data_IF_166790407395
#
_entry.id   IF_166790407395
#
_cell.length_a   1.000
_cell.length_b   1.000
_cell.length_c   1.000
_cell.angle_alpha   90.00
_cell.angle_beta   90.00
_cell.angle_gamma   90.00
#
_symmetry.space_group_name_H-M   'P 1'
#
loop_
_entity.id
_entity.type
_entity.pdbx_description
1 polymer ?
#
# COMPACT_ATOMS: atom_id res chain seq x y z
N UNK A 1 -20.50 -14.51 -89.08
CA UNK A 1 -20.90 -13.37 -88.59
C UNK A 1 -22.17 -13.74 -88.21
N UNK A 2 -22.16 -13.22 -86.69
CA UNK A 2 -23.17 -12.13 -85.76
C UNK A 2 -22.59 -12.00 -84.45
N UNK A 3 -22.59 -10.62 -84.02
CA UNK A 3 -22.36 -10.49 -82.64
C UNK A 3 -23.43 -10.05 -82.22
N UNK A 4 -23.95 -9.98 -81.10
CA UNK A 4 -24.62 -8.83 -80.09
C UNK A 4 -24.65 -9.76 -78.53
N UNK A 5 -23.91 -9.31 -77.62
CA UNK A 5 -24.20 -8.24 -76.99
C UNK A 5 -25.38 -8.92 -75.01
N UNK A 6 -25.09 -9.08 -74.73
CA UNK A 6 -25.81 -8.83 -72.81
C UNK A 6 -24.90 -7.98 -72.09
N UNK A 7 -25.00 -7.15 -72.31
CA UNK A 7 -25.68 -5.65 -70.78
C UNK A 7 -24.98 -6.01 -69.34
N UNK A 8 -24.33 -5.00 -69.06
CA UNK A 8 -25.01 -3.93 -67.80
C UNK A 8 -24.48 -4.88 -66.41
N UNK A 9 -23.21 -4.42 -65.44
CA UNK A 9 -22.97 -4.89 -64.07
C UNK A 9 -21.92 -3.92 -63.26
N UNK A 10 -21.16 -3.57 -64.28
CA UNK A 10 -19.94 -3.02 -63.71
C UNK A 10 -19.66 -1.56 -63.36
N UNK A 11 -20.90 -0.80 -63.17
CA UNK A 11 -20.32 0.78 -62.54
C UNK A 11 -21.14 1.22 -61.64
N UNK A 12 -21.63 0.32 -60.78
CA UNK A 12 -22.13 0.33 -59.20
C UNK A 12 -21.24 -0.11 -58.10
N UNK A 13 -20.43 -0.68 -58.47
CA UNK A 13 -19.64 -1.27 -57.01
C UNK A 13 -18.06 -0.02 -57.26
N UNK A 14 -17.84 0.38 -58.33
CA UNK A 14 -16.77 1.51 -57.79
C UNK A 14 -16.68 2.35 -57.12
N UNK A 15 -18.21 3.34 -56.81
CA UNK A 15 -18.54 4.10 -55.88
C UNK A 15 -18.73 4.03 -54.32
N UNK A 16 -19.33 2.88 -54.42
CA UNK A 16 -19.69 2.53 -52.95
C UNK A 16 -18.56 2.06 -51.96
N UNK A 17 -17.27 1.52 -52.52
CA UNK A 17 -15.82 1.27 -52.29
C UNK A 17 -15.41 2.54 -51.88
N UNK A 18 -15.45 3.53 -52.81
CA UNK A 18 -14.38 4.76 -52.16
C UNK A 18 -15.37 5.54 -50.89
N UNK A 19 -16.72 5.50 -51.08
CA UNK A 19 -17.65 6.27 -49.84
C UNK A 19 -17.20 5.78 -48.72
N UNK A 20 -16.98 4.11 -48.60
CA UNK A 20 -16.56 3.58 -47.06
C UNK A 20 -15.63 3.83 -47.00
N UNK A 21 -14.48 3.52 -47.97
CA UNK A 21 -13.09 4.22 -47.82
C UNK A 21 -12.30 5.34 -46.73
N UNK A 22 -13.28 6.71 -47.47
CA UNK A 22 -13.04 7.74 -46.66
C UNK A 22 -13.62 7.90 -45.24
N UNK A 23 -15.15 6.98 -45.18
CA UNK A 23 -15.56 7.62 -44.03
C UNK A 23 -14.75 6.52 -42.93
N UNK A 24 -14.32 5.26 -43.39
CA UNK A 24 -13.65 4.44 -42.66
C UNK A 24 -12.27 5.30 -41.93
N UNK A 25 -11.57 6.27 -43.10
CA UNK A 25 -10.11 6.77 -42.74
C UNK A 25 -10.81 7.81 -41.53
N UNK A 26 -11.98 8.42 -42.08
CA UNK A 26 -12.34 9.45 -40.71
C UNK A 26 -12.69 8.92 -39.27
N UNK A 27 -13.00 7.55 -39.51
CA UNK A 27 -13.43 7.56 -38.15
C UNK A 27 -12.49 6.91 -37.20
N UNK A 28 -11.78 6.56 -37.86
CA UNK A 28 -10.03 5.98 -37.05
C UNK A 28 -9.48 6.74 -37.20
N UNK A 29 -9.42 8.38 -37.72
CA UNK A 29 -9.16 9.78 -37.13
C UNK A 29 -9.38 10.24 -35.66
N UNK A 30 -10.98 10.46 -35.92
CA UNK A 30 -11.87 10.32 -34.62
C UNK A 30 -11.50 9.36 -33.75
N UNK A 31 -11.28 8.37 -33.83
CA UNK A 31 -11.30 7.45 -32.61
C UNK A 31 -9.81 7.27 -32.33
N UNK A 32 -8.94 7.76 -32.97
CA UNK A 32 -7.58 7.54 -32.23
C UNK A 32 -7.32 9.08 -31.31
N UNK A 33 -7.99 10.25 -32.05
CA UNK A 33 -8.54 11.29 -31.19
C UNK A 33 -8.98 11.40 -29.86
N UNK A 34 -10.06 10.35 -29.89
CA UNK A 34 -10.58 10.42 -28.54
C UNK A 34 -9.75 9.34 -27.65
N UNK A 35 -9.35 8.48 -27.94
CA UNK A 35 -8.40 7.38 -27.39
C UNK A 35 -7.19 7.97 -26.95
N UNK A 36 -6.51 9.11 -27.78
CA UNK A 36 -5.51 10.03 -27.07
C UNK A 36 -6.32 11.73 -26.23
N UNK A 37 -6.93 11.62 -26.36
CA UNK A 37 -7.79 12.68 -25.56
C UNK A 37 -8.34 11.86 -23.95
N UNK A 38 -8.47 10.42 -24.36
CA UNK A 38 -9.10 9.36 -23.20
C UNK A 38 -7.98 9.23 -22.72
N UNK A 39 -6.59 9.05 -22.99
CA UNK A 39 -5.46 8.87 -22.43
C UNK A 39 -4.87 9.90 -21.24
N UNK A 40 -4.77 11.05 -22.49
CA UNK A 40 -4.43 12.50 -21.80
C UNK A 40 -4.96 13.01 -20.41
N UNK A 41 -6.74 12.73 -20.54
CA UNK A 41 -7.56 12.56 -19.49
C UNK A 41 -7.23 11.93 -18.36
N UNK A 42 -7.03 10.09 -18.84
CA UNK A 42 -6.47 9.53 -17.65
C UNK A 42 -4.96 9.64 -17.23
N UNK A 43 -3.93 10.41 -17.99
CA UNK A 43 -2.84 10.65 -17.31
C UNK A 43 -2.69 12.21 -16.66
N UNK A 44 -3.88 13.19 -17.20
CA UNK A 44 -3.56 14.38 -16.55
C UNK A 44 -5.38 13.81 -14.62
N UNK A 45 -5.70 12.63 -15.27
CA UNK A 45 -6.11 12.63 -13.88
C UNK A 45 -5.58 11.94 -12.97
N UNK A 46 -4.41 10.67 -13.25
CA UNK A 46 -3.32 10.43 -12.39
C UNK A 46 -2.38 11.53 -11.85
N UNK A 47 -2.20 12.26 -12.52
CA UNK A 47 -1.73 13.80 -12.06
C UNK A 47 -2.46 14.88 -10.92
N UNK A 48 -3.94 14.74 -11.64
CA UNK A 48 -5.10 15.00 -10.40
C UNK A 48 -5.23 14.40 -9.29
N UNK A 49 -5.05 13.27 -9.64
CA UNK A 49 -5.73 12.27 -8.21
C UNK A 49 -4.21 11.81 -6.86
N UNK A 50 -3.35 12.12 -7.50
CA UNK A 50 -2.89 12.59 -5.73
C UNK A 50 -3.96 13.07 -4.78
N UNK A 51 -4.58 12.38 -4.43
CA UNK A 51 -5.22 12.79 -3.14
C UNK A 51 -3.77 13.10 -2.24
N UNK A 52 -3.73 14.57 -1.41
CA UNK A 52 -2.44 14.78 -0.51
C UNK A 52 -2.88 14.05 0.00
N UNK A 53 -2.31 12.71 0.66
CA UNK A 53 -2.44 11.82 1.56
C UNK A 53 -0.79 12.34 2.24
N UNK A 54 -0.87 13.59 2.95
CA UNK A 54 -0.06 14.29 3.59
C UNK A 54 0.26 12.52 4.84
N UNK A 55 1.59 12.92 5.02
CA UNK A 55 1.86 11.69 5.56
C UNK A 55 2.20 11.79 7.07
N UNK A 56 1.09 11.05 7.61
CA UNK A 56 0.39 11.77 9.12
C UNK A 56 1.72 11.78 10.06
N UNK A 57 1.86 12.30 11.16
CA UNK A 57 2.93 12.43 11.95
C UNK A 57 2.46 11.20 13.24
N UNK A 58 3.55 11.59 13.29
CA UNK A 58 4.06 9.99 14.58
C UNK A 58 2.63 10.14 15.87
N UNK A 59 2.40 11.73 16.46
CA UNK A 59 1.76 11.83 17.29
C UNK A 59 -0.13 11.61 17.24
N UNK A 60 0.00 11.56 15.66
CA UNK A 60 -1.73 10.73 15.26
C UNK A 60 -1.65 9.59 14.88
N UNK A 61 0.18 8.37 15.43
CA UNK A 61 -0.53 7.07 15.72
C UNK A 61 -0.62 6.80 17.11
N UNK A 62 -2.14 7.21 17.90
CA UNK A 62 -2.50 7.15 18.94
C UNK A 62 -2.68 5.45 19.40
N UNK A 63 -2.59 5.07 20.82
CA UNK A 63 -2.58 3.73 21.56
C UNK A 63 -4.65 3.09 20.18
N UNK A 64 -5.36 3.17 20.15
CA UNK A 64 -6.38 3.09 19.87
C UNK A 64 -6.14 2.09 17.79
N UNK A 65 -5.23 3.10 17.64
CA UNK A 65 -4.40 2.86 15.73
C UNK A 65 -4.07 1.12 16.26
N UNK A 66 -4.94 0.59 15.12
CA UNK A 66 -4.79 -0.82 14.69
C UNK A 66 -3.30 -0.77 13.80
N UNK A 67 -2.49 -2.06 13.88
CA UNK A 67 -1.43 -2.37 12.92
C UNK A 67 -1.80 -2.06 11.56
N UNK A 68 -2.94 -2.63 10.76
CA UNK A 68 -3.07 -2.29 9.24
C UNK A 68 -3.13 -0.93 9.04
N UNK A 69 -3.66 -0.18 9.89
CA UNK A 69 -3.84 1.52 9.42
C UNK A 69 -2.11 2.50 9.74
N UNK A 70 -1.36 1.76 10.94
CA UNK A 70 -0.40 1.99 10.71
C UNK A 70 0.56 1.65 9.86
N UNK A 71 0.24 0.47 8.69
CA UNK A 71 0.82 -0.18 7.47
C UNK A 71 0.67 0.42 6.69
N UNK A 72 -0.68 0.68 6.55
CA UNK A 72 -1.06 1.78 5.41
C UNK A 72 -0.23 2.90 5.08
N UNK A 73 -0.48 3.62 6.98
CA UNK A 73 -0.23 5.13 7.14
C UNK A 73 1.33 5.14 6.38
N UNK A 74 2.23 4.31 7.03
CA UNK A 74 3.96 3.84 5.87
C UNK A 74 4.03 3.66 4.70
N UNK A 75 2.81 3.29 4.28
CA UNK A 75 2.58 3.41 2.23
C UNK A 75 2.29 4.35 1.79
N UNK A 76 1.31 4.92 2.50
CA UNK A 76 1.10 6.49 2.15
C UNK A 76 2.67 7.55 2.56
N UNK A 77 2.91 7.41 2.88
CA UNK A 77 4.34 8.23 3.43
C UNK A 77 5.80 7.76 2.43
N UNK A 78 5.16 6.52 1.70
CA UNK A 78 6.53 6.00 1.20
C UNK A 78 7.56 6.70 0.02
N UNK A 79 6.30 7.72 -0.53
CA UNK A 79 7.32 8.92 -1.39
C UNK A 79 7.57 9.97 -0.33
N UNK A 80 7.25 10.54 0.68
CA UNK A 80 7.41 11.42 1.43
C UNK A 80 9.31 11.80 2.09
N UNK A 81 9.19 12.85 1.89
CA UNK A 81 10.88 13.67 1.78
C UNK A 81 11.26 13.48 2.80
N UNK A 82 10.88 13.29 3.96
CA UNK A 82 11.42 12.98 5.61
C UNK A 82 11.18 11.59 5.74
N UNK A 83 12.26 10.82 6.16
CA UNK A 83 12.92 10.02 6.03
C UNK A 83 12.45 9.15 7.20
N UNK A 84 12.77 10.36 8.56
CA UNK A 84 12.94 10.34 9.90
C UNK A 84 11.18 9.50 10.29
N UNK A 85 10.24 10.55 9.69
CA UNK A 85 9.09 10.55 9.64
C UNK A 85 8.39 9.33 9.65
N UNK A 86 8.55 8.67 8.18
CA UNK A 86 8.13 7.31 7.68
C UNK A 86 8.46 6.64 8.43
N UNK A 87 9.97 6.55 8.87
CA UNK A 87 10.50 5.38 9.47
C UNK A 87 9.89 5.38 10.81
N UNK A 88 9.75 6.72 11.51
CA UNK A 88 9.06 6.43 12.68
C UNK A 88 8.03 6.07 12.95
N UNK A 89 7.39 6.19 12.09
CA UNK A 89 5.75 5.61 12.22
C UNK A 89 5.70 3.87 11.50
N UNK A 90 6.78 3.49 10.89
CA UNK A 90 7.16 2.75 11.01
C UNK A 90 7.13 1.52 12.17
N UNK A 91 8.88 2.11 12.80
CA UNK A 91 8.90 1.44 14.39
C UNK A 91 7.80 1.12 15.18
N UNK A 92 6.67 2.14 14.80
CA UNK A 92 5.98 2.21 16.26
C UNK A 92 4.97 1.49 15.86
N UNK A 93 4.78 0.87 14.68
CA UNK A 93 4.52 -0.41 14.35
C UNK A 93 4.72 -2.10 14.45
N UNK A 94 6.34 -1.68 14.44
CA UNK A 94 6.99 -2.61 15.12
C UNK A 94 6.75 -3.04 16.74
N UNK A 95 6.85 -1.81 17.47
CA UNK A 95 6.13 -1.98 18.99
C UNK A 95 5.71 -2.57 18.97
N UNK A 96 4.21 -2.43 18.83
CA UNK A 96 3.34 -2.82 18.64
C UNK A 96 2.73 -3.53 18.58
N UNK A 97 3.48 -4.94 17.68
CA UNK A 97 3.97 -5.70 16.55
C UNK A 97 4.41 -6.92 17.84
N UNK A 98 5.00 -6.31 18.86
CA UNK A 98 6.08 -7.20 19.89
C UNK A 98 5.30 -6.88 21.01
N UNK A 99 4.42 -5.59 21.07
CA UNK A 99 2.94 -6.25 22.25
C UNK A 99 1.85 -7.14 21.86
N UNK A 100 1.94 -7.23 20.93
CA UNK A 100 0.88 -7.98 20.49
C UNK A 100 1.12 -9.61 20.16
N UNK A 101 2.44 -9.57 19.94
CA UNK A 101 2.59 -10.92 20.03
C UNK A 101 2.85 -11.56 21.24
N UNK A 102 2.95 -10.59 22.76
CA UNK A 102 2.86 -10.73 24.31
C UNK A 102 1.85 -11.31 24.46
N UNK A 103 0.61 -10.63 24.18
CA UNK A 103 -0.52 -10.16 24.66
C UNK A 103 -1.91 -11.51 23.68
N UNK A 104 -1.27 -11.72 22.57
CA UNK A 104 -1.69 -12.98 21.81
C UNK A 104 -0.97 -14.48 21.48
N UNK A 105 -1.80 -15.54 21.76
CA UNK A 105 -1.19 -16.56 21.60
C UNK A 105 -0.89 -17.51 20.18
N UNK A 106 0.31 -18.28 19.90
CA UNK A 106 0.05 -19.00 18.58
C UNK A 106 0.98 -18.36 17.90
N UNK A 107 1.70 -17.05 17.80
CA UNK A 107 2.66 -16.41 16.66
C UNK A 107 3.88 -16.05 17.65
N UNK A 108 5.25 -16.37 17.03
CA UNK A 108 6.19 -15.63 17.45
C UNK A 108 5.98 -13.84 17.40
N UNK A 109 7.25 -13.42 17.87
CA UNK A 109 7.49 -12.07 17.41
C UNK A 109 8.05 -12.18 16.06
N UNK A 110 9.20 -12.97 16.10
CA UNK A 110 9.33 -12.74 14.42
C UNK A 110 8.58 -13.25 13.16
N UNK A 111 7.53 -13.79 13.24
CA UNK A 111 6.29 -14.12 12.39
C UNK A 111 5.60 -12.85 12.17
N UNK A 112 5.09 -12.34 13.39
CA UNK A 112 4.35 -11.25 13.37
C UNK A 112 5.11 -10.01 12.68
N UNK A 113 6.31 -9.71 13.08
CA UNK A 113 7.19 -8.83 12.35
C UNK A 113 6.99 -9.22 10.83
N UNK A 114 7.42 -10.04 10.80
CA UNK A 114 7.11 -10.36 8.73
C UNK A 114 6.34 -10.06 8.37
N UNK A 115 4.69 -10.12 8.71
CA UNK A 115 3.71 -9.91 8.69
C UNK A 115 3.05 -8.56 8.15
N UNK A 116 3.42 -7.88 9.66
CA UNK A 116 3.48 -6.64 9.86
C UNK A 116 4.36 -6.04 8.27
N UNK A 117 6.02 -6.15 7.88
CA UNK A 117 6.24 -6.05 7.14
C UNK A 117 5.95 -6.41 5.82
N UNK A 118 5.20 -7.41 5.31
CA UNK A 118 4.34 -7.71 4.22
C UNK A 118 3.11 -6.98 3.80
N UNK A 119 2.23 -6.48 5.29
CA UNK A 119 1.76 -5.62 5.02
C UNK A 119 1.92 -3.98 4.29
N UNK A 120 2.78 -3.69 5.57
CA UNK A 120 3.38 -2.41 5.09
C UNK A 120 3.98 -1.78 3.68
N UNK A 121 4.76 -3.05 3.08
CA UNK A 121 5.36 -3.31 1.43
C UNK A 121 4.30 -3.42 0.48
N UNK A 122 3.15 -4.06 0.96
CA UNK A 122 2.61 -4.70 -0.14
C UNK A 122 2.09 -4.03 -1.25
N UNK A 123 1.88 -2.62 -0.82
CA UNK A 123 1.55 -1.40 -1.61
C UNK A 123 2.70 -0.18 -2.62
N UNK A 124 4.41 -0.48 -2.29
CA UNK A 124 5.02 -0.16 -2.44
C UNK A 124 5.56 -0.53 -3.75
N UNK A 125 5.94 0.17 -4.38
CA UNK A 125 6.90 -0.50 -5.70
C UNK A 125 8.30 -0.70 -5.33
N UNK A 126 8.89 -0.90 -6.01
CA UNK A 126 10.48 -1.71 -5.74
C UNK A 126 11.12 -0.26 -5.69
N UNK A 127 10.79 0.53 -6.37
CA UNK A 127 11.86 2.01 -5.81
C UNK A 127 11.15 1.92 -4.74
N UNK A 128 10.55 2.51 -4.19
CA UNK A 128 9.93 2.86 -3.01
C UNK A 128 10.41 1.98 -1.52
N UNK A 129 10.37 0.73 -1.88
CA UNK A 129 10.45 -0.21 -0.93
C UNK A 129 12.34 -0.10 -1.46
N UNK A 130 13.35 -0.04 -2.25
CA UNK A 130 14.53 0.45 -2.05
C UNK A 130 15.35 1.31 -1.62
N UNK A 131 14.08 2.98 -1.47
CA UNK A 131 14.57 3.77 -0.89
C UNK A 131 14.45 3.66 0.80
N UNK A 132 13.33 3.01 0.99
CA UNK A 132 12.82 3.06 2.52
C UNK A 132 13.79 1.94 2.75
N UNK A 133 14.37 0.97 2.70
CA UNK A 133 15.86 0.72 2.75
C UNK A 133 17.00 1.34 3.08
N UNK A 134 17.41 1.84 1.92
CA UNK A 134 18.48 3.26 2.22
C UNK A 134 18.01 3.97 3.48
N UNK A 135 16.74 4.75 3.44
CA UNK A 135 16.42 5.28 4.27
C UNK A 135 16.88 4.76 6.01
N UNK A 136 16.44 3.54 6.15
CA UNK A 136 16.80 2.70 7.25
C UNK A 136 18.30 2.46 7.66
N UNK A 137 18.80 2.63 6.67
CA UNK A 137 20.22 2.62 6.83
C UNK A 137 21.28 3.95 7.33
N UNK A 138 20.28 5.23 7.15
CA UNK A 138 20.90 6.52 7.44
C UNK A 138 20.23 6.69 8.41
N UNK A 139 18.93 6.80 8.80
CA UNK A 139 17.94 7.43 9.67
C UNK A 139 17.50 6.64 10.51
N UNK A 140 18.05 5.74 10.78
CA UNK A 140 16.96 4.37 11.89
C UNK A 140 17.34 4.95 13.43
N UNK A 141 18.41 5.23 13.61
CA UNK A 141 18.20 5.64 15.35
C UNK A 141 17.80 6.93 15.22
N UNK A 142 17.64 7.99 14.40
CA UNK A 142 17.16 9.05 14.86
C UNK A 142 15.32 8.91 14.81
N UNK A 143 14.96 8.32 14.11
CA UNK A 143 13.51 7.75 13.99
C UNK A 143 13.17 6.95 14.92
N UNK A 144 13.96 5.63 15.85
CA UNK A 144 14.08 5.39 16.73
C UNK A 144 13.92 5.71 18.31
N UNK A 145 14.48 6.74 18.11
CA UNK A 145 14.70 8.20 19.23
C UNK A 145 13.29 8.46 19.41
N UNK A 146 12.77 9.44 18.23
CA UNK A 146 11.67 9.73 18.40
C UNK A 146 10.30 8.75 18.63
N UNK A 147 10.44 7.87 18.14
CA UNK A 147 9.51 6.98 18.53
C UNK A 147 9.85 6.28 19.85
N UNK A 148 10.94 5.75 20.06
CA UNK A 148 10.87 6.07 21.59
C UNK A 148 9.83 7.30 22.49
N UNK A 149 10.71 8.01 22.65
CA UNK A 149 10.05 8.77 23.06
C UNK A 149 8.53 9.35 23.28
N UNK A 150 8.08 9.05 21.71
CA UNK A 150 6.53 9.25 21.50
C UNK A 150 5.84 7.83 21.86
N UNK A 151 6.30 6.97 22.00
CA UNK A 151 5.31 5.58 22.57
C UNK A 151 5.34 5.54 23.62
N UNK A 152 6.53 6.09 24.43
CA UNK A 152 6.89 5.66 25.90
C UNK A 152 5.70 7.46 26.50
N UNK A 153 5.10 8.60 25.64
CA UNK A 153 4.48 8.99 26.21
C UNK A 153 2.97 8.75 26.42
N UNK A 154 2.67 8.22 24.52
CA UNK A 154 0.88 7.78 24.55
C UNK A 154 1.00 5.87 25.41
N UNK A 155 1.74 5.13 25.94
CA UNK A 155 1.42 4.09 26.78
C UNK A 155 0.74 3.03 25.96
N UNK A 156 0.53 1.69 26.29
CA UNK A 156 0.03 0.77 25.85
C UNK A 156 -0.74 0.79 24.85
N UNK A 157 -1.14 -0.16 24.00
CA UNK A 157 -2.37 -0.22 23.12
C UNK A 157 -3.25 -0.66 23.31
N UNK A 158 -5.11 0.45 23.10
CA UNK A 158 -6.15 -0.01 23.76
C UNK A 158 -6.92 -0.70 22.72
N UNK A 159 -6.22 -0.76 21.70
CA UNK A 159 -7.08 -1.64 20.87
C UNK A 159 -7.14 -3.04 20.88
N UNK A 160 -8.13 -3.81 20.89
CA UNK A 160 -8.86 -5.39 20.80
C UNK A 160 -7.49 -5.61 19.54
N UNK A 161 -6.84 -6.99 19.48
CA UNK A 161 -5.68 -6.82 18.09
C UNK A 161 -6.35 -7.89 17.02
N UNK A 162 -7.50 -7.10 16.88
CA UNK A 162 -8.11 -8.30 16.05
C UNK A 162 -7.08 -8.71 14.54
N UNK A 163 -6.64 -8.24 14.06
CA UNK A 163 -5.81 -8.67 12.95
C UNK A 163 -4.99 -9.12 13.26
N UNK A 164 -4.24 -8.94 14.80
CA UNK A 164 -3.04 -10.11 15.35
C UNK A 164 -3.72 -11.47 15.55
N UNK A 165 -4.81 -11.22 16.03
CA UNK A 165 -5.86 -12.74 16.67
C UNK A 165 -6.12 -13.64 15.17
N UNK A 166 -6.59 -12.77 13.85
CA UNK A 166 -6.68 -13.19 13.01
C UNK A 166 -4.85 -14.25 12.70
N UNK A 167 -4.23 -13.18 12.04
CA UNK A 167 -2.80 -13.62 11.79
C UNK A 167 -2.53 -14.96 12.66
N UNK A 168 -2.69 -15.21 13.95
CA UNK A 168 -2.16 -16.16 14.58
C UNK A 168 -3.16 -17.61 14.23
N UNK A 169 -4.80 -17.16 14.49
CA UNK A 169 -5.48 -18.29 13.92
C UNK A 169 -5.06 -19.03 12.33
N UNK A 170 -4.43 -18.13 11.21
CA UNK A 170 -4.45 -18.42 10.01
C UNK A 170 -3.23 -19.15 10.04
N UNK A 171 -1.49 -19.22 10.60
CA UNK A 171 -0.82 -19.50 10.68
C UNK A 171 -0.18 -20.62 11.72
N UNK A 172 -1.27 -20.85 12.47
CA UNK A 172 -0.87 -21.44 13.91
C UNK A 172 -1.42 -22.98 13.43
N UNK A 173 -0.80 -23.88 14.16
CA UNK A 173 -1.78 -25.15 14.30
C UNK A 173 -1.74 -25.79 15.55
N UNK A 174 -2.04 -24.36 16.43
CA UNK A 174 -2.06 -24.45 17.60
C UNK A 174 -3.36 -24.22 18.33
N UNK A 175 -4.00 -25.06 18.80
CA UNK A 175 -5.29 -25.00 19.65
C UNK A 175 -5.99 -23.84 19.70
N UNK A 176 -4.92 -22.85 20.67
CA UNK A 176 -5.05 -21.55 21.25
C UNK A 176 -4.88 -20.12 20.27
N UNK A 177 -4.41 -20.53 19.26
CA UNK A 177 -3.86 -19.50 18.74
C UNK A 177 -5.08 -18.76 18.30
N UNK A 178 -4.72 -17.64 18.39
CA UNK A 178 -5.26 -16.09 18.17
C UNK A 178 -6.32 -16.04 19.58
N UNK A 179 -5.95 -16.88 20.70
CA UNK A 179 -6.76 -16.50 22.25
C UNK A 179 -5.92 -15.23 22.53
N UNK A 180 -6.56 -14.38 23.00
CA UNK A 180 -6.04 -13.14 24.28
C UNK A 180 -5.85 -13.57 25.58
N UNK A 181 -4.73 -13.52 26.55
CA UNK A 181 -3.60 -13.89 27.05
C UNK A 181 -4.28 -12.84 28.02
N UNK A 182 -4.40 -12.87 29.29
CA UNK A 182 -4.44 -11.73 30.56
C UNK A 182 -2.89 -11.56 30.85
N UNK A 183 -2.91 -10.20 30.67
CA UNK A 183 -1.26 -9.83 30.87
C UNK A 183 -1.65 -8.62 31.63
N UNK A 184 -0.78 -7.93 32.54
CA UNK A 184 -0.31 -6.44 32.49
C UNK A 184 0.17 -5.82 31.38
N UNK A 185 -0.79 -5.40 31.08
CA UNK A 185 -0.50 -4.48 29.80
C UNK A 185 0.83 -3.52 30.15
N UNK A 186 0.52 -2.41 31.32
CA UNK A 186 1.98 -1.82 31.55
C UNK A 186 2.96 -1.96 31.79
N UNK A 187 3.34 -3.54 32.09
CA UNK A 187 4.65 -4.10 32.48
C UNK A 187 5.14 -4.11 31.51
N UNK A 188 4.42 -5.15 30.54
CA UNK A 188 4.51 -5.57 29.29
C UNK A 188 5.20 -5.05 28.26
N UNK A 189 4.18 -3.46 28.57
CA UNK A 189 4.32 -2.69 27.23
C UNK A 189 5.71 -1.92 27.56
N UNK A 190 5.99 -1.41 29.06
CA UNK A 190 7.73 -1.04 29.60
C UNK A 190 8.47 -1.88 29.37
N UNK A 191 8.44 -3.54 29.05
CA UNK A 191 9.07 -4.56 28.89
C UNK A 191 9.33 -4.40 27.12
N UNK A 192 8.32 -4.19 26.13
CA UNK A 192 8.92 -3.72 25.26
C UNK A 192 9.50 -2.38 24.68
N UNK A 193 9.35 -1.49 24.96
CA UNK A 193 9.84 -0.47 25.17
C UNK A 193 11.68 -0.36 25.46
N UNK A 194 11.62 -1.05 26.54
CA UNK A 194 12.70 -0.92 26.97
C UNK A 194 14.01 -1.51 26.28
N UNK A 195 13.50 -3.13 25.59
CA UNK A 195 14.19 -4.10 25.08
C UNK A 195 14.71 -2.68 23.68
N UNK A 196 13.68 -2.59 23.17
CA UNK A 196 13.13 -1.79 22.02
C UNK A 196 14.02 -0.35 21.49
N UNK A 197 13.73 0.11 22.67
CA UNK A 197 14.81 1.51 23.29
C UNK A 197 16.43 1.50 23.55
N UNK A 198 16.85 0.36 23.77
CA UNK A 198 18.32 0.22 24.28
C UNK A 198 18.76 -0.59 23.42
N UNK A 199 18.24 -1.24 22.22
CA UNK A 199 18.84 -2.16 21.24
C UNK A 199 19.90 -0.85 20.88
N UNK A 200 21.32 -1.12 20.80
CA UNK A 200 22.28 -0.48 20.10
C UNK A 200 22.48 -1.26 18.90
#
# INVERSE_FOLDING_TARGET
>A
MDAFDISQSWFVGGILALVVIVKQKQYIKTLVLAFAAMLAAYNAQAEGGRISRECKELSKITPDVELPMIAAAVSECASHRDPTRKLSIFLSGLIKVQFDARRVEGTSVRSATMFYQMLTFLKMTEAEKEQFKRDGKEFAEEARILTCDEMGRQGPPTYHPWWFVKVAQEKSQHERAGKIKEIDAAAEWDAVLTKFCSSK
#
